data_IF_978563662923
#
_entry.id   IF_978563662923
#
_cell.length_a   1.000
_cell.length_b   1.000
_cell.length_c   1.000
_cell.angle_alpha   90.00
_cell.angle_beta   90.00
_cell.angle_gamma   90.00
#
_symmetry.space_group_name_H-M   'P 1'
#
loop_
_entity.id
_entity.type
_entity.pdbx_description
1 polymer ?
#
# COMPACT_ATOMS: atom_id res chain seq x y z
N UNK A 1 8.51 33.10 -20.97
CA UNK A 1 7.27 31.79 -21.22
C UNK A 1 7.65 30.47 -21.26
N UNK A 2 7.99 29.46 -20.46
CA UNK A 2 8.19 28.25 -20.08
C UNK A 2 6.98 27.49 -19.76
N UNK A 3 6.44 26.57 -20.91
CA UNK A 3 6.00 24.95 -20.96
C UNK A 3 6.48 24.15 -20.20
N UNK A 4 5.37 23.38 -19.09
CA UNK A 4 4.94 22.85 -18.11
C UNK A 4 5.07 21.84 -18.34
N UNK A 5 5.53 20.37 -18.90
CA UNK A 5 5.16 19.20 -19.37
C UNK A 5 4.52 18.58 -18.35
N UNK A 6 3.19 17.89 -17.99
CA UNK A 6 2.66 17.27 -17.16
C UNK A 6 3.07 15.68 -17.71
N UNK A 7 3.31 15.08 -17.34
CA UNK A 7 3.60 13.77 -16.84
C UNK A 7 2.19 12.66 -16.88
N UNK A 8 1.82 12.33 -17.93
CA UNK A 8 0.25 11.83 -17.42
C UNK A 8 0.67 10.51 -17.79
N UNK A 9 1.16 10.09 -16.96
CA UNK A 9 0.98 8.22 -15.95
C UNK A 9 -0.31 7.88 -16.15
N UNK A 10 -0.54 7.62 -17.65
CA UNK A 10 -1.87 7.11 -18.22
C UNK A 10 -1.99 5.35 -17.80
N UNK A 11 -2.97 5.17 -16.89
CA UNK A 11 -3.41 3.38 -16.60
C UNK A 11 -3.69 2.51 -17.85
N UNK A 12 -3.23 2.92 -19.03
CA UNK A 12 -3.56 2.13 -19.93
C UNK A 12 -1.88 1.88 -20.94
N UNK A 13 -1.52 0.48 -19.93
CA UNK A 13 -0.53 -0.24 -20.58
C UNK A 13 -1.75 -1.26 -21.25
N UNK A 14 -1.09 -1.17 -22.76
CA UNK A 14 -2.16 -1.71 -23.94
C UNK A 14 -2.02 -2.94 -24.44
N UNK A 15 -3.12 -3.68 -25.01
CA UNK A 15 -3.65 -4.95 -25.56
C UNK A 15 -1.85 -6.17 -25.57
N UNK A 16 -1.60 -6.51 -24.74
CA UNK A 16 -0.88 -7.85 -25.46
C UNK A 16 -1.71 -8.86 -24.91
N UNK A 17 -1.76 -9.22 -26.63
CA UNK A 17 -2.27 -10.73 -26.48
C UNK A 17 -1.04 -11.85 -25.78
N UNK A 18 -1.00 -12.45 -24.40
CA UNK A 18 -0.62 -13.69 -23.87
C UNK A 18 -0.02 -13.12 -22.65
N UNK A 19 0.10 -11.96 -22.14
CA UNK A 19 0.02 -11.73 -20.83
C UNK A 19 -0.93 -11.26 -20.32
N UNK A 20 -1.38 -11.72 -18.90
CA UNK A 20 -2.82 -11.33 -18.47
C UNK A 20 -2.44 -9.91 -18.15
N UNK A 21 -3.61 -9.39 -17.87
CA UNK A 21 -3.47 -8.05 -17.29
C UNK A 21 -2.77 -8.26 -15.61
N UNK A 22 -1.97 -6.94 -15.40
CA UNK A 22 -1.49 -6.75 -14.18
C UNK A 22 -2.39 -6.52 -13.08
N UNK A 23 -2.20 -7.00 -11.64
CA UNK A 23 -3.32 -6.49 -10.60
C UNK A 23 -2.31 -5.27 -9.94
N UNK A 24 -2.74 -4.16 -9.41
CA UNK A 24 -2.13 -3.16 -9.04
C UNK A 24 -2.73 -2.47 -7.72
N UNK A 25 -1.70 -2.62 -6.95
CA UNK A 25 -1.34 -2.32 -5.48
C UNK A 25 -0.95 -0.72 -5.50
N UNK A 26 -1.87 0.08 -4.96
CA UNK A 26 -0.93 1.42 -4.12
C UNK A 26 -1.23 0.67 -2.81
N UNK A 27 0.15 1.21 -1.96
CA UNK A 27 0.75 1.36 -0.62
C UNK A 27 0.88 3.14 -0.03
N UNK A 28 0.46 2.99 0.49
CA UNK A 28 0.62 4.14 1.79
C UNK A 28 1.50 3.55 3.42
N UNK A 29 2.78 4.16 3.34
CA UNK A 29 3.82 3.97 4.33
C UNK A 29 4.16 4.92 5.39
N UNK A 30 3.88 4.51 6.96
CA UNK A 30 4.10 5.60 7.99
C UNK A 30 5.69 6.04 7.37
N UNK A 31 6.90 4.56 7.56
CA UNK A 31 8.51 5.43 7.21
C UNK A 31 8.79 6.14 5.56
N UNK A 32 9.75 6.45 5.42
CA UNK A 32 9.59 7.19 4.05
C UNK A 32 11.16 5.76 3.62
N UNK A 33 11.88 4.70 4.12
CA UNK A 33 13.28 3.97 3.69
C UNK A 33 12.15 2.83 4.10
N UNK A 34 12.44 2.20 5.24
CA UNK A 34 12.73 0.96 5.68
C UNK A 34 11.05 -0.33 5.09
N UNK A 35 10.01 0.54 5.59
CA UNK A 35 8.86 -0.10 4.45
C UNK A 35 8.56 -0.20 3.27
N UNK A 36 8.94 1.04 2.92
CA UNK A 36 8.86 0.47 0.96
C UNK A 36 9.72 -0.19 0.68
N UNK A 37 10.78 -0.27 1.07
CA UNK A 37 12.57 -1.03 0.71
C UNK A 37 11.83 -2.39 1.13
N UNK A 38 11.25 -2.60 2.31
CA UNK A 38 10.73 -3.92 2.91
C UNK A 38 9.95 -4.78 1.48
N UNK A 39 8.74 -3.53 1.37
CA UNK A 39 7.82 -3.93 -0.10
C UNK A 39 8.58 -4.31 -1.20
N UNK A 40 9.56 -3.84 -1.55
CA UNK A 40 10.30 -4.04 -2.69
C UNK A 40 11.32 -5.30 -2.74
N UNK A 41 11.77 -5.15 -1.37
CA UNK A 41 12.08 -7.31 -1.24
C UNK A 41 11.26 -7.87 -1.27
N UNK A 42 9.49 -8.39 -0.59
CA UNK A 42 9.07 -9.00 -0.75
C UNK A 42 8.58 -9.03 -2.14
N UNK A 43 8.41 -8.26 -3.25
CA UNK A 43 8.22 -7.96 -4.43
C UNK A 43 8.94 -9.08 -5.01
N UNK A 44 10.52 -9.27 -4.95
CA UNK A 44 11.60 -9.44 -5.43
C UNK A 44 12.34 -10.79 -4.77
N UNK A 45 11.78 -10.85 -3.50
CA UNK A 45 12.49 -12.23 -2.99
C UNK A 45 11.01 -13.25 -2.54
N UNK A 46 9.81 -12.96 -2.91
CA UNK A 46 8.40 -13.57 -2.07
C UNK A 46 8.08 -14.08 -3.57
N UNK A 47 6.95 -15.14 -2.78
CA UNK A 47 6.67 -16.16 -3.69
C UNK A 47 5.28 -15.52 -4.26
N UNK A 48 4.88 -15.37 -5.10
CA UNK A 48 3.13 -14.83 -5.34
C UNK A 48 2.21 -16.30 -5.07
N UNK A 49 1.16 -15.39 -4.92
CA UNK A 49 0.36 -16.68 -4.67
C UNK A 49 -0.08 -17.38 -6.01
N UNK A 50 -0.33 -16.42 -6.94
CA UNK A 50 -0.15 -16.42 -8.33
C UNK A 50 0.05 -16.10 -9.35
N UNK A 51 1.29 -17.37 -9.36
CA UNK A 51 2.75 -16.85 -10.08
C UNK A 51 2.39 -16.40 -11.58
N UNK A 52 1.33 -16.70 -12.13
CA UNK A 52 1.04 -16.19 -13.63
C UNK A 52 0.16 -14.64 -13.59
N UNK A 53 0.41 -14.10 -12.70
CA UNK A 53 -0.63 -12.94 -12.74
C UNK A 53 0.88 -12.02 -12.17
N UNK A 54 1.03 -10.80 -13.37
CA UNK A 54 1.83 -10.11 -13.00
C UNK A 54 1.04 -9.06 -11.90
N UNK A 55 2.11 -8.60 -10.61
CA UNK A 55 1.45 -7.72 -9.84
C UNK A 55 2.59 -6.20 -10.01
N UNK A 56 1.95 -4.94 -10.08
CA UNK A 56 2.65 -3.31 -9.82
C UNK A 56 2.04 -3.09 -8.76
N UNK A 57 3.35 -2.62 -7.77
CA UNK A 57 2.85 -2.53 -6.63
C UNK A 57 3.48 -0.60 -6.87
N UNK A 58 2.56 0.48 -5.97
CA UNK A 58 3.08 1.69 -5.74
C UNK A 58 3.20 2.55 -4.57
N UNK A 59 3.95 2.96 -4.28
CA UNK A 59 4.40 3.65 -3.10
C UNK A 59 3.70 5.02 -3.21
N UNK A 60 2.19 5.10 -2.93
CA UNK A 60 1.55 6.49 -3.07
C UNK A 60 2.00 7.89 -2.50
N UNK A 61 2.24 7.76 -1.61
CA UNK A 61 2.92 8.66 -0.56
C UNK A 61 4.79 8.91 -0.61
N UNK A 62 5.03 8.22 -1.47
CA UNK A 62 7.17 8.65 -1.51
C UNK A 62 7.33 9.72 -1.44
N UNK A 63 6.66 10.95 -1.94
CA UNK A 63 6.87 12.01 -1.86
C UNK A 63 6.54 13.33 -0.50
N UNK A 64 5.58 12.30 0.13
CA UNK A 64 4.70 12.74 1.19
C UNK A 64 6.06 13.63 2.61
N UNK A 65 5.83 14.36 3.07
CA UNK A 65 6.53 15.06 4.78
C UNK A 65 5.86 13.60 5.91
N UNK A 66 6.98 13.93 6.33
CA UNK A 66 6.84 13.24 7.68
C UNK A 66 5.57 13.73 8.78
N UNK A 67 4.89 14.60 8.79
CA UNK A 67 3.85 14.90 9.70
C UNK A 67 2.45 14.41 8.75
N UNK A 68 2.90 13.97 7.42
CA UNK A 68 1.26 13.75 6.59
C UNK A 68 1.61 12.18 6.39
N UNK A 69 2.21 11.29 7.79
CA UNK A 69 2.35 10.33 7.68
C UNK A 69 2.07 9.37 8.92
N UNK A 70 0.98 10.36 9.55
CA UNK A 70 0.46 9.36 10.61
C UNK A 70 -0.66 8.42 10.52
N UNK A 71 -1.34 7.33 11.18
CA UNK A 71 -2.05 6.25 10.65
C UNK A 71 -3.43 6.99 9.64
N UNK A 72 -3.93 7.88 10.95
CA UNK A 72 -5.22 8.63 10.62
C UNK A 72 -5.10 9.14 8.95
N UNK A 73 -3.83 10.02 9.44
CA UNK A 73 -3.97 11.14 7.77
C UNK A 73 -3.69 9.90 6.79
N UNK A 74 -2.72 8.74 6.92
CA UNK A 74 -2.27 7.94 5.98
C UNK A 74 -3.85 7.08 5.70
N UNK A 75 -4.86 6.62 6.52
CA UNK A 75 -5.88 6.10 5.86
C UNK A 75 -6.62 7.20 5.14
N UNK A 76 -6.85 8.53 5.46
CA UNK A 76 -7.64 9.25 4.95
C UNK A 76 -7.28 9.32 3.26
N UNK A 77 -6.43 9.57 3.28
CA UNK A 77 -5.19 9.70 1.74
C UNK A 77 -5.73 8.63 1.17
N UNK A 78 -5.70 7.07 1.68
CA UNK A 78 -5.78 6.08 0.80
C UNK A 78 -7.30 6.14 0.75
N UNK A 79 -8.14 6.32 1.55
CA UNK A 79 -10.17 6.27 1.00
C UNK A 79 -9.61 7.16 -0.34
N UNK A 80 -9.41 8.46 0.09
CA UNK A 80 -9.03 9.55 -1.47
C UNK A 80 -9.05 8.73 -2.33
N UNK A 81 -7.88 8.05 -2.61
CA UNK A 81 -7.20 7.16 -3.81
C UNK A 81 -7.90 6.11 -4.22
N UNK A 82 -8.57 5.28 -3.14
CA UNK A 82 -9.04 3.98 -3.59
C UNK A 82 -10.54 4.59 -4.06
N UNK A 83 -11.00 5.42 -3.91
CA UNK A 83 -12.60 6.13 -4.64
C UNK A 83 -12.24 6.70 -5.89
N UNK A 84 -10.98 7.38 -5.99
CA UNK A 84 -10.72 8.03 -7.47
C UNK A 84 -10.48 6.56 -8.37
N UNK A 85 -9.50 5.44 -8.00
CA UNK A 85 -9.12 4.65 -9.19
C UNK A 85 -10.09 3.50 -9.36
N UNK A 86 -11.34 3.44 -8.03
CA UNK A 86 -12.21 2.48 -8.25
C UNK A 86 -13.30 3.30 -9.17
N UNK A 87 -13.56 4.87 -9.97
CA UNK A 87 -14.09 5.40 -10.82
C UNK A 87 -13.39 5.42 -12.09
N UNK A 88 -12.06 5.62 -12.04
CA UNK A 88 -11.09 4.76 -13.07
C UNK A 88 -11.34 3.46 -13.77
N UNK A 89 -11.35 2.68 -13.02
CA UNK A 89 -11.26 1.34 -12.96
C UNK A 89 -12.93 0.84 -13.72
N UNK A 90 -13.71 1.33 -13.30
CA UNK A 90 -15.52 1.58 -13.41
C UNK A 90 -15.45 1.92 -15.06
N UNK A 91 -14.80 3.33 -15.30
CA UNK A 91 -14.73 3.66 -16.20
C UNK A 91 -14.64 2.96 -17.68
N UNK A 92 -13.24 2.43 -17.09
CA UNK A 92 -12.84 1.51 -18.21
C UNK A 92 -13.32 0.19 -18.36
N UNK A 93 -14.51 -0.28 -18.00
CA UNK A 93 -14.71 -1.22 -17.95
C UNK A 93 -14.01 -2.60 -17.61
N UNK A 94 -13.27 -2.79 -16.28
CA UNK A 94 -12.39 -3.71 -15.69
C UNK A 94 -13.54 -4.56 -14.87
N UNK A 95 -13.12 -5.89 -15.03
CA UNK A 95 -13.83 -6.47 -14.17
C UNK A 95 -13.32 -6.18 -12.55
N UNK A 96 -14.31 -6.62 -11.41
CA UNK A 96 -13.82 -6.17 -10.06
C UNK A 96 -13.05 -6.92 -9.58
N UNK A 97 -12.39 -8.15 -10.16
CA UNK A 97 -11.37 -8.96 -9.89
C UNK A 97 -10.44 -7.93 -10.15
N UNK A 98 -10.24 -7.29 -10.90
CA UNK A 98 -8.56 -6.72 -11.28
C UNK A 98 -8.77 -4.92 -10.77
N UNK A 99 -10.06 -4.56 -9.99
CA UNK A 99 -10.00 -3.28 -9.76
C UNK A 99 -8.57 -3.17 -8.47
N UNK A 100 -8.30 -2.14 -8.50
CA UNK A 100 -6.76 -1.63 -8.03
C UNK A 100 -7.11 -1.91 -6.09
N UNK A 101 -6.10 -2.32 -5.44
CA UNK A 101 -6.14 -2.39 -4.21
C UNK A 101 -5.08 -1.33 -3.62
N UNK A 102 -5.82 -0.81 -2.33
CA UNK A 102 -5.47 0.18 -1.29
C UNK A 102 -5.04 -0.16 -0.20
N UNK A 103 -3.65 -0.07 0.33
CA UNK A 103 -3.24 -0.22 1.59
C UNK A 103 -2.50 0.67 2.72
N UNK A 104 -2.59 0.57 3.93
CA UNK A 104 -2.04 1.43 4.77
C UNK A 104 -1.09 0.34 5.27
N UNK A 105 0.21 0.71 5.60
CA UNK A 105 1.66 0.26 6.18
C UNK A 105 1.87 1.12 7.72
N UNK A 106 1.66 0.79 8.99
CA UNK A 106 2.18 1.93 9.86
C UNK A 106 1.91 1.15 11.22
N UNK A 107 2.97 1.87 12.10
CA UNK A 107 3.01 1.11 13.18
C UNK A 107 1.89 1.13 14.26
N UNK A 108 1.67 -0.13 15.26
CA UNK A 108 1.11 0.22 16.50
C UNK A 108 1.70 0.61 17.39
N UNK A 109 2.26 1.80 17.59
CA UNK A 109 3.12 2.19 18.71
C UNK A 109 1.58 2.92 19.72
N UNK A 110 2.47 3.95 20.30
CA UNK A 110 1.43 4.71 21.35
C UNK A 110 1.01 5.68 20.43
N UNK A 111 1.00 5.60 18.96
CA UNK A 111 -0.28 6.98 18.55
C UNK A 111 -1.74 6.87 18.67
N UNK A 112 -2.09 7.72 19.45
CA UNK A 112 -3.75 8.32 19.54
C UNK A 112 -4.01 8.07 18.13
N UNK A 113 -5.35 7.06 17.88
CA UNK A 113 -5.96 7.49 16.46
C UNK A 113 -6.07 5.79 16.04
N UNK A 114 -5.06 4.96 16.17
CA UNK A 114 -4.97 3.79 15.43
C UNK A 114 -6.11 3.07 15.40
N UNK A 115 -6.86 2.99 16.51
CA UNK A 115 -8.34 2.36 16.41
C UNK A 115 -9.79 2.93 15.55
N UNK A 116 -9.04 4.48 15.43
CA UNK A 116 -10.23 5.22 14.69
C UNK A 116 -9.69 5.30 13.07
N UNK A 117 -8.16 5.07 12.55
CA UNK A 117 -8.06 4.96 11.35
C UNK A 117 -8.41 3.82 10.72
N UNK A 118 -8.34 2.60 12.18
CA UNK A 118 -8.43 1.18 11.67
C UNK A 118 -10.35 0.90 10.95
N UNK A 119 -11.13 1.32 12.21
CA UNK A 119 -12.06 1.45 11.86
C UNK A 119 -12.68 2.22 10.43
N UNK A 120 -11.92 3.41 10.25
CA UNK A 120 -12.19 4.61 9.04
C UNK A 120 -12.09 3.66 7.64
N UNK A 121 -10.92 2.89 7.73
CA UNK A 121 -10.00 1.84 6.52
C UNK A 121 -11.06 0.82 6.29
N UNK A 122 -11.49 -0.07 7.76
CA UNK A 122 -12.52 -0.79 6.88
C UNK A 122 -13.92 -0.57 6.51
N UNK A 123 -14.19 0.23 6.77
CA UNK A 123 -15.56 0.90 6.77
C UNK A 123 -15.97 1.25 5.13
N UNK A 124 -14.42 2.00 4.57
CA UNK A 124 -13.89 1.91 3.47
C UNK A 124 -13.53 1.32 2.42
N UNK A 125 -12.87 -0.02 2.71
CA UNK A 125 -12.39 -0.98 2.24
C UNK A 125 -10.69 -0.95 1.74
N UNK A 126 -10.22 0.11 2.55
CA UNK A 126 -9.39 -0.16 2.42
C UNK A 126 -7.97 -1.46 3.73
N UNK A 127 -7.26 -1.57 2.76
CA UNK A 127 -7.23 -2.59 3.69
C UNK A 127 -5.60 -1.91 4.69
N UNK A 128 -5.49 -2.51 5.55
CA UNK A 128 -4.50 -2.32 6.77
C UNK A 128 -3.31 -3.57 7.31
N UNK A 129 -2.39 -3.18 7.30
CA UNK A 129 -0.91 -4.04 7.85
C UNK A 129 -0.45 -2.95 9.00
N UNK A 130 -0.39 -3.85 9.87
CA UNK A 130 0.25 -2.82 10.96
C UNK A 130 1.03 -4.08 11.71
N UNK A 131 2.05 -3.31 12.36
CA UNK A 131 3.31 -3.95 13.21
C UNK A 131 2.71 -3.79 14.51
N UNK A 132 3.15 -4.51 15.04
CA UNK A 132 3.18 -4.06 17.11
C UNK A 132 4.05 -4.83 17.60
N UNK A 133 4.86 -3.92 18.34
CA UNK A 133 4.89 -2.49 18.49
C UNK A 133 5.66 -1.86 17.70
N UNK A 134 6.62 -2.29 16.48
CA UNK A 134 7.26 -1.35 15.56
C UNK A 134 7.63 -2.37 14.48
N UNK A 135 7.98 -2.00 13.10
CA UNK A 135 7.78 -2.83 11.95
C UNK A 135 9.64 -3.44 12.11
N UNK A 136 10.24 -3.51 13.22
CA UNK A 136 11.71 -3.92 13.39
C UNK A 136 11.62 -5.56 13.83
N UNK A 137 10.15 -5.28 14.64
CA UNK A 137 10.05 -6.90 15.36
C UNK A 137 9.66 -7.50 14.36
N UNK A 138 8.40 -6.96 13.72
CA UNK A 138 7.73 -7.63 12.59
C UNK A 138 9.06 -8.30 11.27
N UNK A 139 9.81 -6.94 11.04
CA UNK A 139 10.61 -7.58 9.99
C UNK A 139 11.55 -8.74 10.45
N UNK A 140 11.79 -9.15 11.61
CA UNK A 140 12.32 -10.28 12.27
C UNK A 140 11.76 -11.59 12.04
N UNK A 141 10.65 -11.66 12.64
CA UNK A 141 9.67 -12.41 12.56
C UNK A 141 9.26 -12.62 11.41
N UNK A 142 9.60 -12.08 10.18
CA UNK A 142 9.32 -12.90 8.99
C UNK A 142 10.43 -13.68 8.60
N UNK A 143 11.62 -13.45 8.75
CA UNK A 143 12.96 -14.28 8.55
C UNK A 143 13.27 -15.52 9.29
N UNK A 144 12.72 -15.52 10.74
CA UNK A 144 12.42 -16.40 11.73
C UNK A 144 11.70 -16.49 12.87
N UNK A 145 11.16 -17.82 13.31
CA UNK A 145 10.87 -18.00 14.69
C UNK A 145 11.48 -17.30 15.77
N UNK A 146 11.44 -16.56 16.29
CA UNK A 146 11.83 -16.16 17.88
C UNK A 146 10.61 -16.00 19.11
N UNK A 147 11.65 -16.62 19.93
CA UNK A 147 10.12 -16.46 21.40
C UNK A 147 11.36 -15.34 22.30
N UNK A 148 10.04 -14.45 22.88
CA UNK A 148 10.76 -13.61 23.73
C UNK A 148 9.75 -12.66 24.41
N UNK A 149 9.98 -11.79 25.64
CA UNK A 149 8.44 -11.12 26.43
C UNK A 149 8.92 -9.62 26.07
N UNK A 150 8.18 -9.06 25.31
CA UNK A 150 8.53 -7.42 25.14
C UNK A 150 7.66 -6.81 26.86
N UNK A 151 8.78 -5.91 27.48
CA UNK A 151 8.62 -5.42 28.32
C UNK A 151 8.31 -3.81 28.47
N UNK A 152 6.91 -3.47 27.90
CA UNK A 152 6.39 -2.67 27.06
C UNK A 152 5.28 -1.83 26.48
N UNK A 153 4.20 -2.97 26.55
CA UNK A 153 2.99 -2.15 26.36
C UNK A 153 1.65 -2.49 27.16
#
# INVERSE_FOLDING_TARGET
>A
MAKRTKGNASLTSGKAHGRGRSRVVYVFTEGKVTEPDYIKAVQQLGTLKQPGTPLDVHVANATDEGSQRKPLILVEKAIALLREKNREAKRAGLAKALWPQVWCLFDRDQHEGVETALSRAKKAGVDVAYSHPCFEIWRVLHLKSVTGTFAGV
#
